data_IF_767844351406
#
_entry.id   IF_767844351406
#
_cell.length_a   1.000
_cell.length_b   1.000
_cell.length_c   1.000
_cell.angle_alpha   90.00
_cell.angle_beta   90.00
_cell.angle_gamma   90.00
#
_symmetry.space_group_name_H-M   'P 1'
#
loop_
_entity.id
_entity.type
_entity.pdbx_description
1 polymer ?
#
# COMPACT_ATOMS: atom_id res chain seq x y z
N UNK A 1 30.86 -32.70 -11.40
CA UNK A 1 29.54 -32.24 -12.41
C UNK A 1 28.95 -31.39 -11.55
N UNK A 2 29.74 -30.18 -12.01
CA UNK A 2 29.21 -28.80 -11.61
C UNK A 2 27.68 -28.52 -12.21
N UNK A 3 26.06 -28.48 -11.23
CA UNK A 3 25.17 -27.93 -11.60
C UNK A 3 25.36 -26.45 -11.87
N UNK A 4 24.89 -25.83 -12.67
CA UNK A 4 25.00 -24.78 -13.03
C UNK A 4 23.15 -24.09 -12.57
N UNK A 5 23.62 -23.22 -11.56
CA UNK A 5 22.26 -22.34 -11.05
C UNK A 5 21.79 -21.21 -11.50
N UNK A 6 21.44 -21.61 -12.86
CA UNK A 6 20.94 -20.59 -13.29
C UNK A 6 19.39 -19.99 -12.85
N UNK A 7 19.63 -19.24 -11.97
CA UNK A 7 18.12 -19.32 -11.43
C UNK A 7 17.88 -17.81 -11.34
N UNK A 8 18.11 -16.66 -12.56
CA UNK A 8 17.56 -15.37 -12.27
C UNK A 8 16.46 -15.59 -13.29
N UNK A 9 15.14 -15.78 -12.78
CA UNK A 9 14.02 -15.27 -13.23
C UNK A 9 14.27 -13.95 -13.84
N UNK A 10 14.34 -13.59 -15.15
CA UNK A 10 14.36 -12.51 -15.71
C UNK A 10 12.92 -11.66 -15.47
N UNK A 11 13.10 -10.63 -14.64
CA UNK A 11 12.02 -9.48 -14.13
C UNK A 11 10.78 -9.25 -15.84
N UNK A 12 9.76 -9.65 -15.93
CA UNK A 12 9.21 -9.27 -17.20
C UNK A 12 9.21 -7.20 -17.31
N UNK A 13 9.75 -7.10 -18.23
CA UNK A 13 9.44 -5.76 -19.00
C UNK A 13 8.30 -5.07 -18.50
N UNK A 14 7.77 -4.34 -17.53
CA UNK A 14 6.55 -3.60 -17.36
C UNK A 14 6.29 -2.30 -17.93
N UNK A 15 5.21 -1.98 -18.62
CA UNK A 15 4.34 -0.54 -18.87
C UNK A 15 4.84 0.26 -17.81
N UNK A 16 4.87 1.68 -18.15
CA UNK A 16 4.43 2.58 -16.82
C UNK A 16 3.02 2.37 -16.21
N UNK A 17 1.92 2.44 -16.89
CA UNK A 17 0.80 2.02 -16.52
C UNK A 17 0.44 0.63 -15.41
N UNK A 18 1.49 -0.02 -15.58
CA UNK A 18 1.29 -1.43 -15.22
C UNK A 18 2.40 -1.53 -13.55
N UNK A 19 2.82 -0.33 -13.44
CA UNK A 19 3.82 -0.61 -11.97
C UNK A 19 2.56 0.27 -11.09
N UNK A 20 3.13 0.33 -9.63
CA UNK A 20 2.62 0.35 -8.72
C UNK A 20 3.46 0.77 -7.60
N UNK A 21 3.90 1.88 -7.42
CA UNK A 21 5.07 2.40 -6.10
C UNK A 21 4.43 2.88 -4.60
N UNK A 22 4.51 1.78 -3.99
CA UNK A 22 3.84 1.59 -2.61
C UNK A 22 4.61 1.66 -1.67
N UNK A 23 4.25 2.73 -0.90
CA UNK A 23 4.75 2.71 0.21
C UNK A 23 4.34 2.20 1.61
N UNK A 24 5.03 1.13 2.77
CA UNK A 24 4.12 0.57 3.92
C UNK A 24 4.41 1.49 4.80
N UNK A 25 3.47 2.22 5.60
CA UNK A 25 3.26 3.37 6.71
C UNK A 25 2.40 2.50 7.97
N UNK A 26 2.88 3.30 9.01
CA UNK A 26 2.52 2.56 10.25
C UNK A 26 3.44 2.23 12.00
N UNK A 27 2.95 2.52 12.27
CA UNK A 27 3.86 2.28 14.08
C UNK A 27 4.62 0.93 14.27
N UNK A 28 5.43 1.39 14.95
CA UNK A 28 6.74 0.51 15.03
C UNK A 28 6.18 -0.82 15.80
N UNK A 29 6.38 -1.76 15.10
CA UNK A 29 5.67 -3.35 15.36
C UNK A 29 4.02 -3.13 15.04
N UNK A 30 3.11 -2.44 14.16
CA UNK A 30 2.19 -3.16 13.25
C UNK A 30 2.62 -4.06 12.10
N UNK A 31 3.45 -5.00 12.06
CA UNK A 31 3.65 -5.52 11.01
C UNK A 31 3.94 -5.07 9.87
N UNK A 32 5.06 -4.48 8.90
CA UNK A 32 4.75 -3.21 7.91
C UNK A 32 5.41 -4.64 7.36
N UNK A 33 7.10 -4.99 7.56
CA UNK A 33 8.03 -5.82 7.62
C UNK A 33 7.28 -7.69 7.09
N UNK A 34 6.27 -7.98 8.43
CA UNK A 34 5.84 -9.30 8.14
C UNK A 34 4.84 -9.46 7.30
N UNK A 35 4.47 -8.11 6.89
CA UNK A 35 3.40 -8.20 5.47
C UNK A 35 3.69 -7.84 4.17
N UNK A 36 4.97 -6.96 4.11
CA UNK A 36 6.19 -7.33 3.27
C UNK A 36 6.02 -8.91 2.98
N UNK A 37 6.68 -9.68 3.64
CA UNK A 37 7.10 -11.21 3.35
C UNK A 37 6.25 -11.66 3.52
N UNK A 38 5.38 -11.63 3.78
CA UNK A 38 3.80 -12.42 3.66
C UNK A 38 3.52 -11.98 1.82
N UNK A 39 3.00 -10.61 0.99
CA UNK A 39 3.20 -10.59 0.20
C UNK A 39 4.51 -11.32 -0.99
N UNK A 40 5.34 -11.32 -0.77
CA UNK A 40 6.41 -12.09 -1.13
C UNK A 40 6.21 -13.64 -1.47
N UNK A 41 5.77 -13.81 -0.58
CA UNK A 41 5.14 -15.60 -0.19
C UNK A 41 3.70 -15.69 -1.47
N UNK A 42 3.06 -15.08 -0.94
CA UNK A 42 1.99 -15.15 -1.61
C UNK A 42 1.80 -14.77 -3.14
N UNK A 43 2.72 -14.03 -3.70
CA UNK A 43 2.94 -13.81 -5.13
C UNK A 43 3.79 -14.75 -5.21
N UNK A 44 4.60 -15.70 -4.79
CA UNK A 44 5.27 -16.72 -5.41
C UNK A 44 7.27 -16.24 -5.57
N UNK A 45 7.57 -15.04 -5.65
CA UNK A 45 8.47 -14.25 -5.54
C UNK A 45 9.48 -15.16 -4.03
N UNK A 46 9.23 -15.76 -3.19
CA UNK A 46 9.91 -16.23 -2.36
C UNK A 46 9.22 -17.91 -2.27
N UNK A 47 9.32 -18.92 -2.21
CA UNK A 47 9.11 -20.31 -1.69
C UNK A 47 9.25 -20.58 -0.22
N UNK A 48 9.75 -18.78 0.91
CA UNK A 48 8.91 -19.77 2.40
C UNK A 48 8.83 -18.03 2.49
N UNK A 49 8.28 -17.49 3.62
CA UNK A 49 8.42 -16.65 4.24
C UNK A 49 8.82 -16.02 5.65
N UNK A 50 9.84 -15.16 5.48
CA UNK A 50 10.36 -14.80 6.68
C UNK A 50 9.78 -14.09 7.54
N UNK A 51 10.66 -14.51 8.62
CA UNK A 51 10.15 -13.94 9.96
C UNK A 51 11.21 -13.01 10.85
N UNK A 52 10.47 -11.96 11.00
CA UNK A 52 11.45 -10.88 12.10
C UNK A 52 11.95 -11.45 13.39
N UNK A 53 11.38 -12.38 13.99
CA UNK A 53 11.96 -12.83 14.77
C UNK A 53 12.86 -14.24 15.07
N UNK A 54 13.23 -14.72 13.76
CA UNK A 54 14.17 -15.59 13.16
C UNK A 54 14.50 -14.57 12.31
N UNK A 55 15.18 -13.56 12.27
CA UNK A 55 16.19 -12.51 11.46
C UNK A 55 16.53 -13.05 10.43
N UNK A 56 15.22 -13.26 9.24
CA UNK A 56 15.50 -14.21 8.42
C UNK A 56 14.03 -13.46 6.94
N UNK A 57 14.26 -12.07 7.36
CA UNK A 57 12.96 -11.57 6.13
C UNK A 57 14.15 -11.14 5.17
N UNK A 58 13.61 -10.90 3.69
CA UNK A 58 13.98 -10.10 2.97
C UNK A 58 14.64 -8.72 3.08
N UNK A 59 13.96 -7.96 3.87
CA UNK A 59 13.83 -6.40 3.92
C UNK A 59 14.89 -6.31 5.08
N UNK A 60 14.58 -6.75 5.97
CA UNK A 60 15.93 -6.36 7.18
C UNK A 60 17.31 -7.45 6.67
N UNK A 61 17.75 -6.94 5.92
CA UNK A 61 18.85 -7.34 5.57
C UNK A 61 20.50 -6.97 6.93
N UNK A 62 20.21 -6.10 6.55
CA UNK A 62 21.65 -5.28 7.64
C UNK A 62 21.56 -6.26 9.22
N UNK A 63 22.36 -6.44 9.27
CA UNK A 63 23.08 -7.28 10.53
C UNK A 63 22.29 -6.29 11.99
N UNK A 64 22.51 -4.75 12.17
CA UNK A 64 21.91 -3.92 12.99
C UNK A 64 20.41 -4.61 12.67
N UNK A 65 19.54 -4.41 12.19
CA UNK A 65 18.18 -4.59 11.94
C UNK A 65 17.51 -6.00 12.17
N UNK A 66 19.01 -7.00 11.94
CA UNK A 66 18.32 -8.23 12.27
C UNK A 66 18.83 -8.63 13.81
N UNK A 67 19.70 -7.52 14.62
CA UNK A 67 19.87 -7.69 16.01
C UNK A 67 19.41 -6.86 16.79
N UNK A 68 18.72 -5.66 16.42
CA UNK A 68 17.99 -5.11 16.62
C UNK A 68 16.32 -5.86 16.50
N UNK A 69 16.42 -6.78 15.50
CA UNK A 69 14.37 -7.15 15.43
C UNK A 69 13.00 -6.20 14.97
N UNK A 70 13.90 -4.99 14.43
CA UNK A 70 13.18 -3.96 13.45
C UNK A 70 13.87 -3.05 12.46
N UNK A 71 13.13 -2.63 11.58
CA UNK A 71 14.05 -2.24 10.57
C UNK A 71 14.46 -0.67 10.80
N UNK A 72 16.01 -0.33 10.14
CA UNK A 72 16.40 0.91 10.26
C UNK A 72 16.24 1.74 8.88
N UNK A 73 16.56 1.16 7.76
CA UNK A 73 16.19 1.52 6.23
C UNK A 73 15.09 1.18 5.50
N UNK A 74 14.81 2.12 4.72
CA UNK A 74 13.63 1.79 4.02
C UNK A 74 14.27 0.69 2.68
N UNK A 75 13.45 -1.14 2.68
CA UNK A 75 13.68 -1.45 1.99
C UNK A 75 12.97 -1.72 0.36
N UNK A 76 13.47 -1.90 -0.73
CA UNK A 76 12.69 -1.88 -1.46
C UNK A 76 12.61 -3.39 -2.29
N UNK A 77 10.96 -3.65 -2.49
CA UNK A 77 10.71 -4.72 -2.56
C UNK A 77 10.28 -4.92 -3.67
N UNK A 78 10.14 -6.15 -4.50
CA UNK A 78 10.01 -5.42 -6.15
C UNK A 78 8.75 -7.24 -6.12
N UNK A 79 7.55 -6.99 -6.26
CA UNK A 79 6.57 -8.46 -6.65
C UNK A 79 5.53 -8.04 -7.62
N UNK A 80 5.63 -9.15 -8.62
CA UNK A 80 4.62 -9.62 -9.51
C UNK A 80 3.50 -9.94 -9.42
N UNK A 81 2.53 -9.35 -9.60
CA UNK A 81 1.20 -9.74 -9.08
C UNK A 81 -0.26 -9.41 -10.58
N UNK A 82 -0.93 -10.34 -10.65
CA UNK A 82 -1.80 -9.95 -11.56
C UNK A 82 -0.90 -9.61 -13.16
N UNK A 83 -1.18 -8.55 -13.38
CA UNK A 83 -0.63 -8.03 -14.57
C UNK A 83 0.30 -7.02 -14.34
N UNK A 84 0.63 -6.65 -13.29
CA UNK A 84 1.45 -5.59 -12.59
C UNK A 84 2.72 -5.76 -11.88
N UNK A 85 3.22 -4.84 -11.93
CA UNK A 85 4.83 -4.78 -10.99
C UNK A 85 3.98 -4.09 -9.54
N UNK A 86 4.45 -4.25 -8.63
CA UNK A 86 4.06 -3.79 -7.19
C UNK A 86 6.14 -3.29 -6.81
N UNK A 87 6.28 -2.35 -6.16
CA UNK A 87 7.40 -1.75 -6.12
C UNK A 87 7.05 -1.75 -4.61
N UNK A 88 7.01 -2.65 -3.62
CA UNK A 88 6.91 -2.21 -1.95
C UNK A 88 7.57 -1.33 -1.36
N UNK A 89 7.65 -0.01 -0.74
CA UNK A 89 8.63 0.28 0.11
C UNK A 89 8.63 -0.44 1.13
N UNK A 90 9.42 -1.12 2.66
CA UNK A 90 8.91 -1.32 3.34
C UNK A 90 10.02 -0.54 4.63
N UNK A 91 9.21 0.26 5.47
CA UNK A 91 9.86 1.97 5.97
C UNK A 91 9.98 1.28 7.51
N UNK A 92 11.19 2.27 7.84
CA UNK A 92 11.18 1.73 9.36
C UNK A 92 9.78 2.28 10.47
N UNK A 93 9.31 1.41 11.19
CA UNK A 93 8.32 2.38 11.82
C UNK A 93 8.79 2.91 13.50
N UNK A 94 9.85 3.16 13.61
CA UNK A 94 10.45 4.32 14.83
C UNK A 94 10.63 5.51 14.46
N UNK A 95 10.27 6.42 14.96
CA UNK A 95 10.41 7.88 14.96
C UNK A 95 11.58 8.18 14.83
N UNK A 96 12.90 7.30 14.96
CA UNK A 96 13.82 8.17 14.82
C UNK A 96 14.73 7.90 13.76
N UNK A 97 13.48 7.38 12.75
CA UNK A 97 14.48 6.86 11.40
C UNK A 97 13.11 7.34 10.36
N UNK A 98 12.24 9.15 10.95
CA UNK A 98 11.30 9.94 9.80
C UNK A 98 12.23 10.01 8.77
N UNK A 99 13.57 10.20 8.30
CA UNK A 99 14.04 10.79 7.06
C UNK A 99 13.80 9.37 6.58
N UNK A 100 14.17 8.24 6.66
CA UNK A 100 14.06 7.14 5.80
C UNK A 100 12.69 6.76 5.02
N UNK A 101 11.68 7.18 6.11
CA UNK A 101 10.37 7.23 6.01
C UNK A 101 9.93 8.19 4.91
N UNK A 102 10.49 9.28 5.45
CA UNK A 102 10.24 11.14 4.00
C UNK A 102 10.65 10.79 2.77
N UNK A 103 11.64 9.74 2.69
CA UNK A 103 12.76 9.79 1.01
C UNK A 103 11.83 8.75 0.41
N UNK A 104 11.20 7.18 1.18
CA UNK A 104 10.35 6.55 0.58
C UNK A 104 8.82 7.16 0.22
N UNK A 105 8.48 8.04 0.77
CA UNK A 105 7.08 8.43 0.74
C UNK A 105 7.14 9.29 -0.73
N UNK A 106 8.65 10.26 -0.74
CA UNK A 106 8.62 11.17 -1.74
C UNK A 106 9.06 9.89 -3.00
N UNK A 107 8.90 9.20 -2.85
CA UNK A 107 9.18 8.14 -4.11
C UNK A 107 7.94 7.49 -4.41
N UNK A 108 7.17 7.00 -3.31
CA UNK A 108 5.60 6.44 -3.99
C UNK A 108 4.33 6.99 -4.76
N UNK A 109 3.90 6.49 -4.70
CA UNK A 109 3.15 7.09 -5.82
C UNK A 109 1.46 6.71 -5.10
N UNK A 110 1.50 6.20 -3.77
CA UNK A 110 0.58 5.47 -3.10
C UNK A 110 1.28 5.17 -1.24
N UNK A 111 0.32 4.67 -0.29
CA UNK A 111 0.60 4.17 0.78
C UNK A 111 -0.28 3.02 0.93
N UNK A 112 0.42 2.20 2.07
CA UNK A 112 -0.89 1.27 2.79
C UNK A 112 -0.36 1.81 4.25
N UNK A 113 -1.19 2.02 4.88
CA UNK A 113 -0.77 2.29 6.07
C UNK A 113 -1.71 0.82 6.71
N UNK A 114 -0.50 0.14 7.77
CA UNK A 114 -0.56 -0.98 7.85
C UNK A 114 -0.97 -0.87 9.94
N UNK A 115 -1.80 -1.04 10.04
CA UNK A 115 -2.66 -1.17 11.76
C UNK A 115 -2.75 -2.18 12.50
N UNK A 116 -2.33 -2.64 13.75
CA UNK A 116 -2.20 -3.81 14.35
C UNK A 116 -4.10 -3.79 14.76
N UNK A 117 -4.76 -4.97 14.62
CA UNK A 117 -5.48 -5.21 14.73
C UNK A 117 -6.06 -5.74 16.50
N UNK A 118 -5.03 -5.62 17.24
CA UNK A 118 -4.91 -5.65 18.57
C UNK A 118 -4.68 -4.59 19.19
N UNK A 119 -3.59 -3.66 18.67
CA UNK A 119 -3.02 -2.33 19.27
C UNK A 119 -4.19 -1.14 18.63
N UNK A 120 -4.99 -1.47 17.94
CA UNK A 120 -5.19 -0.35 17.16
C UNK A 120 -4.81 0.82 16.94
N UNK A 121 -5.44 1.59 16.48
CA UNK A 121 -4.92 3.02 16.10
C UNK A 121 -4.00 3.99 16.74
N UNK A 122 -2.84 4.02 16.88
CA UNK A 122 -1.35 4.32 17.57
C UNK A 122 -0.86 5.47 17.01
N UNK A 123 0.41 6.15 17.65
CA UNK A 123 0.84 7.48 17.21
C UNK A 123 1.78 7.52 15.91
N UNK A 124 2.12 6.59 15.47
CA UNK A 124 2.59 6.33 13.95
C UNK A 124 1.73 5.97 12.98
N UNK A 125 0.55 5.76 13.04
CA UNK A 125 -0.91 5.64 12.44
C UNK A 125 -1.35 7.08 12.44
N UNK A 126 -1.61 7.96 13.38
CA UNK A 126 -1.74 9.35 13.01
C UNK A 126 -0.87 10.42 12.11
N UNK A 127 1.01 9.40 12.30
CA UNK A 127 2.06 9.86 11.43
C UNK A 127 1.98 9.54 10.35
N UNK A 128 1.75 8.65 9.90
CA UNK A 128 1.23 8.03 8.51
C UNK A 128 0.27 8.54 7.74
N UNK A 129 -1.12 9.23 8.62
CA UNK A 129 -1.55 9.57 8.10
C UNK A 129 -1.52 11.31 7.33
N UNK A 130 -0.80 11.83 8.75
CA UNK A 130 -0.39 13.16 8.43
C UNK A 130 1.13 13.46 7.27
N UNK A 131 1.78 12.06 6.93
CA UNK A 131 2.13 11.97 5.54
C UNK A 131 2.00 11.96 4.38
N UNK A 132 0.66 11.43 4.01
CA UNK A 132 -0.16 11.16 3.35
C UNK A 132 -0.78 12.75 3.12
N UNK A 133 -1.12 13.14 4.13
CA UNK A 133 -2.10 14.40 3.80
C UNK A 133 -0.94 16.08 3.14
N UNK A 134 -0.26 15.03 3.76
CA UNK A 134 1.30 16.89 3.58
C UNK A 134 2.20 15.90 1.76
N UNK A 135 1.71 15.16 1.56
CA UNK A 135 2.69 14.58 0.32
C UNK A 135 1.37 14.24 -0.83
N UNK A 136 -0.21 14.83 -0.29
CA UNK A 136 -1.16 14.72 -1.05
C UNK A 136 -0.91 13.07 -1.76
N UNK A 137 -0.95 11.86 -0.93
CA UNK A 137 -0.83 10.86 -1.43
C UNK A 137 -2.15 9.67 -1.54
N UNK A 138 -2.68 9.17 -2.04
CA UNK A 138 -3.43 8.03 -2.26
C UNK A 138 -2.93 6.93 -1.17
N UNK A 139 -3.95 6.51 -0.58
CA UNK A 139 -3.88 5.68 0.56
C UNK A 139 -4.85 4.82 0.97
N UNK A 140 -4.62 3.54 1.76
CA UNK A 140 -5.66 2.72 1.98
C UNK A 140 -5.00 1.99 3.38
N UNK A 141 -5.88 1.55 3.92
CA UNK A 141 -5.50 0.87 5.74
C UNK A 141 -5.20 -0.58 5.39
N UNK A 142 -4.85 -0.96 5.77
CA UNK A 142 -4.66 -2.73 6.05
C UNK A 142 -4.51 -2.97 7.47
N UNK A 143 -5.40 -3.49 8.31
CA UNK A 143 -5.46 -4.25 9.73
C UNK A 143 -5.17 -5.51 9.79
N UNK A 144 -3.84 -5.70 10.35
CA UNK A 144 -2.92 -6.57 10.88
C UNK A 144 -3.24 -7.58 11.34
N UNK A 145 -2.72 -8.67 11.93
CA UNK A 145 -2.65 -9.49 13.67
C UNK A 145 -4.55 -9.99 14.17
N UNK A 146 -5.36 -9.89 12.66
CA UNK A 146 -6.16 -10.57 12.72
C UNK A 146 -6.54 -12.21 13.30
N UNK A 147 -5.85 -12.88 13.28
CA UNK A 147 -5.57 -14.23 13.99
C UNK A 147 -5.24 -14.15 15.71
N UNK A 148 -4.59 -13.03 16.03
CA UNK A 148 -4.30 -12.89 17.32
C UNK A 148 -5.64 -12.77 18.12
N UNK A 149 -5.73 -13.11 19.53
CA UNK A 149 -6.61 -13.15 20.36
C UNK A 149 -6.53 -11.24 20.74
N UNK A 150 -7.70 -11.06 21.44
CA UNK A 150 -8.07 -9.64 21.20
C UNK A 150 -7.82 -8.89 19.90
N UNK A 151 -8.01 -9.33 18.98
CA UNK A 151 -7.81 -8.67 17.58
C UNK A 151 -9.29 -8.12 17.04
N UNK A 152 -9.44 -6.78 17.19
CA UNK A 152 -11.04 -6.33 16.93
C UNK A 152 -10.86 -5.41 15.49
N UNK A 153 -10.73 -5.65 13.95
CA UNK A 153 -11.21 -5.30 13.20
C UNK A 153 -12.51 -4.04 13.12
N UNK A 154 -13.59 -4.56 14.35
CA UNK A 154 -14.85 -3.19 14.05
C UNK A 154 -14.35 -2.11 14.87
N UNK A 155 -13.65 -2.70 16.14
CA UNK A 155 -13.19 -1.63 16.96
C UNK A 155 -11.93 -0.71 16.61
N UNK A 156 -11.23 -1.00 15.64
CA UNK A 156 -10.10 0.10 14.65
C UNK A 156 -10.38 0.65 13.73
N UNK A 157 -12.02 -0.02 13.07
CA UNK A 157 -12.57 0.78 12.06
C UNK A 157 -13.59 1.79 12.76
N UNK A 158 -13.83 1.50 13.76
CA UNK A 158 -15.31 2.48 14.39
C UNK A 158 -13.68 3.65 15.31
N UNK A 159 -12.88 3.42 15.53
CA UNK A 159 -11.50 4.54 16.19
C UNK A 159 -11.29 5.08 14.99
N UNK A 160 -10.72 4.49 13.66
CA UNK A 160 -9.97 4.95 11.97
C UNK A 160 -11.73 6.46 11.95
N UNK A 161 -12.80 6.00 11.98
CA UNK A 161 -13.77 6.39 11.36
C UNK A 161 -14.08 7.83 12.32
N UNK A 162 -13.82 7.32 14.00
CA UNK A 162 -14.29 8.58 15.05
C UNK A 162 -12.86 9.71 14.73
N UNK A 163 -11.52 9.36 14.24
CA UNK A 163 -10.80 10.30 13.72
C UNK A 163 -11.14 10.93 12.60
N UNK A 164 -11.06 9.99 11.45
CA UNK A 164 -10.98 10.42 10.16
C UNK A 164 -12.69 10.89 9.19
N UNK A 165 -13.35 10.52 9.66
CA UNK A 165 -14.77 10.87 9.39
C UNK A 165 -15.34 9.58 8.26
N UNK A 166 -16.34 9.87 7.61
CA UNK A 166 -16.89 8.95 6.51
C UNK A 166 -16.33 8.49 5.80
N UNK A 167 -14.49 9.08 5.30
CA UNK A 167 -13.78 8.50 4.03
C UNK A 167 -13.70 7.26 4.27
N UNK A 168 -13.63 6.46 5.74
CA UNK A 168 -13.19 5.67 5.99
C UNK A 168 -13.88 4.28 5.81
N UNK A 169 -13.76 3.61 4.84
CA UNK A 169 -14.38 2.65 3.98
C UNK A 169 -14.22 1.13 3.82
N UNK A 170 -14.69 0.47 4.61
CA UNK A 170 -14.17 -1.31 5.02
C UNK A 170 -14.67 -1.65 3.82
N UNK A 171 -14.33 -2.57 2.99
CA UNK A 171 -14.61 -3.25 1.95
C UNK A 171 -14.46 -5.06 1.91
N UNK A 172 -14.02 -4.99 3.00
CA UNK A 172 -13.99 -6.55 3.39
C UNK A 172 -14.38 -6.56 5.08
N UNK A 173 -15.44 -7.55 5.30
CA UNK A 173 -15.91 -7.98 6.61
C UNK A 173 -15.21 -9.37 7.06
N UNK A 174 -14.34 -9.28 8.44
CA UNK A 174 -14.28 -10.75 8.80
C UNK A 174 -15.27 -11.61 9.37
N UNK A 175 -14.99 -12.79 8.83
CA UNK A 175 -15.63 -13.80 9.13
C UNK A 175 -15.11 -15.05 10.42
N UNK A 176 -15.59 -14.43 11.89
CA UNK A 176 -15.25 -14.92 12.68
C UNK A 176 -15.87 -15.94 13.51
N UNK A 177 -15.68 -17.22 13.94
CA UNK A 177 -15.78 -18.63 14.72
C UNK A 177 -15.00 -18.73 15.39
N UNK A 178 -15.52 -18.63 16.86
CA UNK A 178 -14.64 -19.00 18.25
C UNK A 178 -13.41 -18.03 18.27
N UNK A 179 -13.74 -16.71 18.03
CA UNK A 179 -12.68 -15.75 18.25
C UNK A 179 -11.64 -16.15 16.84
N UNK A 180 -11.48 -16.92 16.05
CA UNK A 180 -10.53 -17.11 15.10
C UNK A 180 -10.63 -16.28 14.22
N UNK A 181 -9.85 -15.93 13.15
CA UNK A 181 -10.46 -15.45 11.54
C UNK A 181 -10.81 -16.39 11.31
N UNK A 182 -11.49 -17.12 10.36
CA UNK A 182 -12.03 -18.15 9.55
C UNK A 182 -12.33 -17.83 8.17
N UNK A 183 -12.84 -16.65 7.81
CA UNK A 183 -13.18 -16.49 6.33
C UNK A 183 -12.96 -14.62 6.16
N UNK A 184 -13.66 -14.19 5.35
CA UNK A 184 -14.07 -13.10 4.83
C UNK A 184 -15.03 -12.59 4.23
N UNK A 185 -15.93 -11.66 4.03
CA UNK A 185 -16.89 -11.03 3.52
C UNK A 185 -16.58 -9.90 2.31
N UNK A 186 -16.41 -10.31 1.07
CA UNK A 186 -15.79 -8.98 0.12
C UNK A 186 -17.32 -8.10 0.09
N UNK A 187 -17.26 -6.90 0.37
CA UNK A 187 -18.71 -5.95 0.62
C UNK A 187 -19.11 -5.56 -0.88
N UNK A 188 -18.06 -5.57 -1.65
CA UNK A 188 -18.47 -5.11 -3.35
C UNK A 188 -19.01 -6.52 -3.77
N UNK A 189 -18.33 -7.41 -3.88
CA UNK A 189 -18.84 -8.55 -4.10
C UNK A 189 -20.23 -9.06 -3.87
N UNK A 190 -20.23 -8.70 -2.48
CA UNK A 190 -21.66 -9.39 -1.47
C UNK A 190 -20.73 -11.06 -1.81
N UNK A 191 -20.02 -11.44 -1.57
CA UNK A 191 -19.71 -13.03 -1.56
C UNK A 191 -18.65 -13.42 -0.38
N UNK A 192 -18.60 -14.60 0.26
CA UNK A 192 -17.84 -14.84 1.56
C UNK A 192 -17.01 -15.80 1.10
N UNK A 193 -15.88 -15.85 1.36
CA UNK A 193 -14.65 -17.13 1.59
C UNK A 193 -14.03 -17.53 2.51
N UNK A 194 -13.84 -18.42 2.55
CA UNK A 194 -13.12 -19.42 4.03
C UNK A 194 -11.82 -19.65 3.62
N UNK A 195 -11.06 -19.20 4.71
CA UNK A 195 -9.57 -20.06 4.26
C UNK A 195 -9.55 -20.83 4.51
N UNK A 196 -8.82 -22.02 3.85
CA UNK A 196 -8.30 -23.64 3.67
C UNK A 196 -6.79 -23.68 4.62
N UNK A 197 -5.80 -23.16 3.62
CA UNK A 197 -4.35 -23.26 3.88
C UNK A 197 -4.00 -22.18 3.82
N UNK A 198 -2.32 -21.67 4.13
CA UNK A 198 -1.54 -20.60 4.08
C UNK A 198 -1.89 -20.12 2.48
N UNK A 199 -2.30 -19.04 2.83
CA UNK A 199 -2.88 -18.04 1.30
C UNK A 199 -3.60 -18.14 0.42
N UNK A 200 -4.54 -19.90 0.59
CA UNK A 200 -5.58 -20.04 0.35
C UNK A 200 -6.96 -19.94 0.84
N UNK A 201 -7.72 -20.18 -0.21
CA UNK A 201 -9.35 -19.91 0.16
C UNK A 201 -10.56 -20.09 -0.45
N UNK A 202 -11.62 -20.68 -0.52
CA UNK A 202 -12.74 -21.31 -0.96
C UNK A 202 -14.11 -20.71 -0.92
N UNK A 203 -14.95 -20.58 -1.64
CA UNK A 203 -16.18 -19.67 -1.46
C UNK A 203 -17.10 -20.70 -0.67
N UNK A 204 -17.57 -20.11 0.09
CA UNK A 204 -18.94 -20.29 1.30
C UNK A 204 -19.94 -19.24 0.83
N UNK A 205 -21.04 -19.77 1.80
CA UNK A 205 -22.13 -19.00 1.98
C UNK A 205 -21.60 -18.32 3.18
N UNK A 206 -22.34 -16.62 3.07
CA UNK A 206 -21.82 -15.66 3.71
C UNK A 206 -22.96 -16.35 5.41
N UNK A 207 -22.32 -16.07 6.48
CA UNK A 207 -22.87 -16.47 7.89
C UNK A 207 -23.74 -15.68 8.28
N UNK A 208 -25.52 -16.24 8.40
CA UNK A 208 -26.53 -15.41 8.92
C UNK A 208 -26.19 -13.90 10.37
N UNK A 209 -25.01 -14.08 11.35
CA UNK A 209 -24.63 -13.30 12.14
C UNK A 209 -23.44 -12.03 11.35
N UNK A 210 -23.42 -12.77 10.53
CA UNK A 210 -22.62 -11.59 9.44
C UNK A 210 -23.50 -10.44 8.48
N UNK A 211 -24.83 -10.49 8.27
CA UNK A 211 -25.70 -9.96 7.37
C UNK A 211 -26.00 -8.59 7.95
N UNK A 212 -26.03 -8.75 9.33
CA UNK A 212 -26.21 -6.91 9.79
C UNK A 212 -25.42 -6.22 9.50
N UNK A 213 -24.12 -6.39 9.97
CA UNK A 213 -23.45 -5.52 9.52
C UNK A 213 -23.11 -5.37 8.18
N UNK A 214 -23.14 -6.36 7.17
CA UNK A 214 -22.73 -6.89 6.10
C UNK A 214 -23.56 -5.37 5.55
N UNK A 215 -24.74 -5.89 5.54
CA UNK A 215 -26.08 -4.34 5.08
C UNK A 215 -25.16 -3.15 5.50
N UNK A 216 -24.94 -2.70 6.39
CA UNK A 216 -24.29 -1.35 6.83
C UNK A 216 -23.22 -0.74 6.09
N UNK A 217 -22.29 -1.96 5.84
CA UNK A 217 -20.97 -1.52 5.42
C UNK A 217 -21.55 -1.11 3.76
N UNK A 218 -22.15 -2.02 3.48
CA UNK A 218 -22.63 -2.44 1.87
C UNK A 218 -23.51 -0.70 1.66
N UNK A 219 -24.17 -0.49 2.64
CA UNK A 219 -25.24 0.71 2.42
C UNK A 219 -24.05 2.01 2.56
N UNK A 220 -23.09 2.20 3.23
CA UNK A 220 -22.19 3.10 3.37
C UNK A 220 -21.73 3.33 2.01
N UNK A 221 -20.85 1.93 1.61
CA UNK A 221 -19.82 1.50 0.59
C UNK A 221 -21.10 2.57 -1.03
N UNK A 222 -22.43 2.38 -0.79
CA UNK A 222 -23.04 2.70 -1.79
C UNK A 222 -23.43 4.08 -2.08
N UNK A 223 -23.54 4.63 -0.91
CA UNK A 223 -23.81 6.23 -0.63
C UNK A 223 -22.43 6.57 -0.56
N UNK A 224 -21.16 6.70 -0.60
CA UNK A 224 -20.17 6.56 -1.32
C UNK A 224 -19.78 6.77 -2.28
N UNK A 225 -20.36 5.91 -3.20
CA UNK A 225 -20.26 5.54 -4.21
C UNK A 225 -21.36 6.24 -5.26
N UNK A 226 -22.15 6.82 -4.73
CA UNK A 226 -23.63 7.64 -5.43
C UNK A 226 -22.78 9.46 -5.51
N UNK A 227 -22.52 9.50 -4.77
CA UNK A 227 -21.63 10.68 -3.91
C UNK A 227 -20.55 11.24 -5.57
N UNK A 228 -20.19 10.25 -6.01
CA UNK A 228 -19.14 10.50 -7.05
C UNK A 228 -20.03 11.50 -8.52
N UNK A 229 -20.95 11.15 -8.83
CA UNK A 229 -21.62 12.06 -9.89
C UNK A 229 -23.37 12.19 -9.54
N UNK A 230 -23.82 13.50 -10.04
CA UNK A 230 -24.99 13.45 -10.21
C UNK A 230 -26.09 12.37 -10.84
N UNK A 231 -25.37 11.56 -12.00
CA UNK A 231 -26.21 10.39 -12.51
C UNK A 231 -26.22 9.03 -11.55
N UNK A 232 -25.04 8.92 -10.66
CA UNK A 232 -25.04 7.96 -9.21
C UNK A 232 -26.03 8.16 -8.33
N UNK A 233 -25.96 9.98 -8.25
CA UNK A 233 -26.74 9.83 -7.41
C UNK A 233 -28.41 9.97 -7.28
N UNK A 234 -28.64 10.42 -8.62
CA UNK A 234 -30.08 9.96 -9.18
C UNK A 234 -30.79 8.50 -9.35
N UNK A 235 -29.51 7.33 -9.69
CA UNK A 235 -29.77 6.32 -9.74
C UNK A 235 -29.89 5.71 -8.46
N UNK A 236 -28.83 6.23 -7.12
CA UNK A 236 -29.27 5.63 -6.12
C UNK A 236 -30.65 6.07 -5.29
N UNK A 237 -30.67 7.46 -5.64
CA UNK A 237 -32.73 7.15 -4.91
C UNK A 237 -33.79 6.95 -5.89
N UNK A 238 -33.36 6.24 -6.81
CA UNK A 238 -34.57 5.69 -7.79
C UNK A 238 -34.50 3.87 -7.04
N UNK A 239 -33.20 3.59 -6.22
CA UNK A 239 -33.26 2.43 -5.85
C UNK A 239 -32.30 1.58 -6.82
N UNK A 240 -31.65 1.69 -7.66
CA UNK A 240 -31.03 1.08 -8.91
C UNK A 240 -29.93 0.68 -8.59
N UNK A 241 -29.27 -0.53 -8.50
CA UNK A 241 -27.96 -1.12 -8.16
C UNK A 241 -26.93 -0.64 -9.38
N UNK A 242 -25.71 -0.40 -8.32
CA UNK A 242 -24.18 -0.47 -9.19
C UNK A 242 -24.08 -1.58 -9.71
N UNK A 243 -23.21 -1.88 -11.10
CA UNK A 243 -22.44 -2.98 -11.07
C UNK A 243 -21.34 -2.94 -10.30
N UNK A 244 -20.82 -4.07 -9.94
CA UNK A 244 -19.11 -4.13 -9.96
C UNK A 244 -18.30 -3.50 -10.15
N UNK A 245 -18.05 -3.40 -11.66
CA UNK A 245 -17.43 -2.32 -12.39
C UNK A 245 -17.51 -0.37 -11.83
N UNK A 246 -18.65 -0.54 -12.08
CA UNK A 246 -18.91 0.59 -11.56
C UNK A 246 -18.61 1.09 -10.12
N UNK A 247 -19.14 0.16 -9.12
CA UNK A 247 -18.45 1.05 -7.99
C UNK A 247 -17.02 0.47 -7.89
N UNK A 248 -16.20 0.04 -8.54
CA UNK A 248 -14.67 -0.26 -9.09
C UNK A 248 -14.41 1.19 -9.61
N UNK A 249 -15.05 1.54 -10.75
CA UNK A 249 -14.67 2.55 -10.85
C UNK A 249 -14.53 3.99 -10.07
N UNK A 250 -15.44 4.09 -9.55
CA UNK A 250 -15.89 4.97 -8.59
C UNK A 250 -15.06 4.98 -7.35
N UNK A 251 -14.45 3.55 -6.46
CA UNK A 251 -13.68 3.78 -6.01
C UNK A 251 -12.24 4.09 -6.25
N UNK A 252 -11.90 4.20 -7.54
CA UNK A 252 -10.83 4.15 -8.06
C UNK A 252 -10.51 5.76 -7.88
N UNK A 253 -11.05 6.63 -8.21
CA UNK A 253 -10.86 7.73 -8.67
C UNK A 253 -11.03 8.38 -7.03
N UNK A 254 -11.98 7.90 -6.15
CA UNK A 254 -12.23 8.52 -5.00
C UNK A 254 -11.03 8.28 -3.55
N UNK A 255 -10.09 6.98 -4.50
CA UNK A 255 -8.97 6.72 -3.77
C UNK A 255 -7.77 7.45 -4.26
N UNK A 256 -7.25 7.89 -5.60
CA UNK A 256 -6.67 8.87 -6.08
C UNK A 256 -6.77 10.00 -5.50
N UNK A 257 -8.23 10.83 -4.78
CA UNK A 257 -8.61 11.97 -4.85
C UNK A 257 -8.43 11.92 -2.93
N UNK A 258 -8.64 10.74 -2.58
CA UNK A 258 -8.09 10.73 -1.20
C UNK A 258 -9.43 11.23 -0.43
N UNK A 259 -10.80 11.29 -0.81
CA UNK A 259 -11.96 11.48 -0.35
C UNK A 259 -12.58 9.94 0.05
N UNK A 260 -11.69 8.54 -0.42
CA UNK A 260 -12.26 7.23 0.41
C UNK A 260 -10.82 6.59 0.54
N UNK A 261 -10.68 5.96 1.75
CA UNK A 261 -9.80 5.69 1.91
C UNK A 261 -10.39 4.11 2.40
N UNK A 262 -10.11 3.36 1.63
CA UNK A 262 -10.73 1.68 1.68
C UNK A 262 -9.82 0.91 3.06
N UNK A 263 -10.45 0.16 4.10
CA UNK A 263 -10.43 -0.70 5.03
C UNK A 263 -9.99 -1.75 4.62
N UNK A 264 -8.95 -2.88 4.34
CA UNK A 264 -8.46 -4.26 4.13
C UNK A 264 -8.16 -4.84 5.51
N UNK A 265 -8.38 -6.11 5.45
CA UNK A 265 -7.19 -6.93 7.06
C UNK A 265 -7.36 -8.36 6.81
N UNK A 266 -6.25 -9.04 7.60
CA UNK A 266 -6.05 -10.25 7.29
C UNK A 266 -5.00 -10.48 8.39
N UNK A 267 -4.26 -11.77 8.63
CA UNK A 267 -3.39 -12.14 9.22
C UNK A 267 -1.95 -12.29 8.09
N UNK A 268 -0.80 -11.23 8.66
CA UNK A 268 0.66 -11.73 7.92
C UNK A 268 0.83 -13.34 8.15
N UNK A 269 0.92 -13.74 9.20
CA UNK A 269 1.39 -14.80 9.32
C UNK A 269 1.23 -15.98 9.07
N UNK A 270 -0.43 -16.31 8.76
CA UNK A 270 -0.95 -17.23 7.75
C UNK A 270 -1.35 -16.51 6.43
N UNK A 271 -0.95 -15.35 6.43
CA UNK A 271 -1.00 -14.79 4.54
C UNK A 271 -2.34 -14.58 4.57
N UNK A 272 -3.32 -14.64 5.23
CA UNK A 272 -5.40 -14.39 5.41
C UNK A 272 -4.84 -12.82 4.66
N UNK A 273 -6.05 -12.34 3.74
CA UNK A 273 -6.29 -11.06 2.98
C UNK A 273 -4.97 -10.66 2.27
N UNK A 274 -3.83 -11.25 2.36
CA UNK A 274 -2.69 -10.39 1.42
C UNK A 274 -2.89 -10.27 -0.23
N UNK A 275 -3.54 -11.57 -0.47
CA UNK A 275 -3.96 -11.93 -2.08
C UNK A 275 -4.89 -10.42 -2.40
N UNK A 276 -5.49 -10.69 -1.54
CA UNK A 276 -6.61 -9.20 -1.71
C UNK A 276 -5.74 -8.05 -1.94
N UNK A 277 -4.91 -7.65 -0.95
CA UNK A 277 -4.29 -6.06 -0.86
C UNK A 277 -3.56 -5.99 -1.72
N UNK A 278 -2.98 -7.25 -2.04
CA UNK A 278 -2.43 -6.92 -3.89
C UNK A 278 -3.44 -6.96 -4.44
N UNK A 279 -4.31 -7.35 -4.90
CA UNK A 279 -5.52 -6.99 -5.60
C UNK A 279 -5.96 -5.64 -5.69
N UNK A 280 -6.16 -5.33 -4.99
CA UNK A 280 -6.69 -3.93 -4.02
C UNK A 280 -5.59 -2.70 -4.58
N UNK A 281 -4.48 -3.28 -4.43
CA UNK A 281 -3.25 -1.90 -4.43
C UNK A 281 -3.66 -1.95 -6.38
N UNK A 282 -3.42 -3.03 -7.00
CA UNK A 282 -3.08 -3.13 -8.90
C UNK A 282 -4.71 -2.45 -9.57
N UNK A 283 -5.80 -2.38 -8.27
CA UNK A 283 -7.27 -1.55 -8.92
C UNK A 283 -7.00 -0.38 -8.36
N UNK A 284 -7.05 -0.46 -7.37
CA UNK A 284 -7.12 1.36 -6.62
C UNK A 284 -6.31 2.14 -6.73
N UNK A 285 -5.19 1.72 -6.36
CA UNK A 285 -3.59 2.57 -6.79
C UNK A 285 -3.60 3.25 -8.31
N UNK A 286 -2.94 4.38 -8.31
CA UNK A 286 -2.62 4.96 -9.13
C UNK A 286 -1.07 4.37 -9.75
N UNK A 287 -0.98 4.28 -11.03
CA UNK A 287 0.43 4.32 -11.95
C UNK A 287 1.20 5.47 -11.65
N UNK A 288 2.64 5.15 -11.94
CA UNK A 288 3.54 6.36 -12.00
C UNK A 288 3.45 7.52 -12.95
N UNK A 289 2.26 7.46 -14.23
CA UNK A 289 2.17 7.80 -14.86
C UNK A 289 1.07 9.12 -14.84
N UNK A 290 0.46 9.04 -13.15
CA UNK A 290 -0.85 9.79 -12.69
C UNK A 290 -0.16 10.79 -11.87
N UNK A 291 0.75 10.71 -11.64
CA UNK A 291 1.83 11.62 -10.52
C UNK A 291 2.43 12.85 -11.39
N UNK A 292 1.73 13.98 -11.20
CA UNK A 292 3.01 15.06 -11.50
C UNK A 292 3.93 15.06 -10.02
N UNK A 293 5.06 15.57 -10.43
CA UNK A 293 6.17 15.49 -10.45
C UNK A 293 6.51 17.17 -10.20
N UNK A 294 6.92 18.23 -8.69
CA UNK A 294 7.31 19.50 -8.60
C UNK A 294 8.67 19.37 -8.63
N UNK A 295 9.60 19.96 -9.94
CA UNK A 295 11.29 20.05 -9.56
C UNK A 295 11.81 21.83 -9.90
N UNK A 296 12.78 22.11 -9.34
CA UNK A 296 13.26 23.13 -9.51
C UNK A 296 14.06 23.12 -10.95
N UNK A 297 14.69 24.25 -11.25
CA UNK A 297 15.29 24.14 -13.03
C UNK A 297 16.48 24.90 -11.57
N UNK A 298 17.74 24.36 -12.25
CA UNK A 298 19.06 24.32 -11.12
C UNK A 298 19.66 25.97 -11.83
N UNK A 299 19.33 25.83 -13.17
CA UNK A 299 19.41 27.42 -14.12
C UNK A 299 19.03 28.69 -13.44
N UNK A 300 17.71 28.31 -13.49
CA UNK A 300 16.79 29.89 -13.27
C UNK A 300 15.91 29.69 -12.39
N UNK A 301 16.09 28.53 -11.32
CA UNK A 301 15.56 28.27 -9.98
C UNK A 301 14.37 28.88 -10.06
N UNK A 302 13.28 28.71 -11.53
CA UNK A 302 11.84 28.03 -11.06
C UNK A 302 11.44 26.96 -10.85
N UNK A 303 10.17 26.94 -10.11
CA UNK A 303 9.78 25.73 -10.04
C UNK A 303 8.78 25.50 -11.18
N UNK A 304 8.81 24.26 -11.30
CA UNK A 304 8.33 23.49 -12.71
C UNK A 304 7.29 22.53 -12.40
N UNK A 305 6.17 22.17 -13.06
CA UNK A 305 5.55 20.81 -12.85
C UNK A 305 5.90 19.97 -13.80
N UNK A 306 6.18 18.94 -13.49
CA UNK A 306 6.43 17.78 -14.63
C UNK A 306 5.55 16.41 -14.50
N UNK A 307 5.22 16.51 -15.96
CA UNK A 307 4.32 14.67 -16.11
C UNK A 307 4.95 14.19 -16.91
N UNK A 308 4.53 13.13 -16.91
CA UNK A 308 4.75 11.78 -17.30
C UNK A 308 4.53 12.38 -19.02
N UNK A 309 4.71 12.83 -20.33
CA UNK A 309 4.22 12.75 -21.20
C UNK A 309 5.36 11.85 -22.26
N UNK A 310 5.29 10.95 -22.64
CA UNK A 310 6.13 9.97 -23.33
C UNK A 310 6.45 10.84 -24.45
N UNK A 311 5.94 11.66 -25.03
CA UNK A 311 6.22 12.36 -26.44
C UNK A 311 7.25 13.65 -25.96
N UNK A 312 7.23 14.13 -24.93
CA UNK A 312 7.95 15.27 -24.74
C UNK A 312 9.43 14.98 -23.99
N UNK A 313 9.64 13.39 -23.64
CA UNK A 313 10.76 13.53 -23.50
C UNK A 313 12.20 13.37 -24.05
N UNK A 314 12.14 14.66 -24.63
CA UNK A 314 13.72 14.79 -24.99
C UNK A 314 14.64 15.29 -24.21
N UNK A 315 14.67 15.73 -23.30
CA UNK A 315 15.65 16.15 -22.26
C UNK A 315 15.44 15.73 -20.78
N UNK A 316 16.53 14.74 -20.38
CA UNK A 316 16.93 14.53 -19.20
C UNK A 316 17.08 15.82 -18.08
N UNK A 317 16.45 16.19 -17.59
CA UNK A 317 16.06 16.83 -15.96
C UNK A 317 16.63 16.38 -14.79
N UNK A 318 17.35 16.53 -14.07
CA UNK A 318 17.81 16.50 -12.91
C UNK A 318 16.68 17.08 -11.64
N UNK A 319 15.40 15.90 -11.76
CA UNK A 319 14.44 16.21 -10.66
C UNK A 319 15.10 16.21 -8.91
N UNK A 320 14.83 17.50 -8.74
CA UNK A 320 15.36 17.34 -7.06
C UNK A 320 14.12 17.24 -6.51
N UNK A 321 13.35 16.60 -5.51
CA UNK A 321 11.94 16.69 -4.84
C UNK A 321 11.98 18.21 -3.95
N UNK A 322 10.98 18.70 -4.34
CA UNK A 322 10.66 20.36 -3.84
C UNK A 322 9.58 20.04 -2.50
N UNK A 323 10.28 20.03 -1.04
CA UNK A 323 8.83 19.74 0.08
C UNK A 323 7.98 20.95 -0.60
N UNK A 324 6.64 20.51 -0.30
CA UNK A 324 5.69 21.50 -0.15
C UNK A 324 5.38 22.43 0.15
N UNK A 325 4.99 23.50 -0.11
CA UNK A 325 4.90 24.91 0.75
C UNK A 325 4.71 25.00 1.96
N UNK A 326 5.57 25.22 2.69
CA UNK A 326 5.27 25.29 4.89
C UNK A 326 6.42 24.50 5.11
N UNK A 327 6.73 23.90 4.68
CA UNK A 327 8.19 22.84 5.51
C UNK A 327 9.15 23.75 5.61
N UNK A 328 9.01 24.02 7.23
CA UNK A 328 10.60 24.90 7.38
C UNK A 328 11.66 24.28 7.27
N UNK A 329 12.64 25.09 6.45
CA UNK A 329 14.30 24.73 6.40
C UNK A 329 14.91 24.00 7.08
N UNK A 330 14.70 23.03 7.06
CA UNK A 330 15.95 22.53 8.14
C UNK A 330 17.24 22.12 7.13
N UNK A 331 18.46 22.77 6.94
CA UNK A 331 19.53 22.28 6.27
C UNK A 331 19.62 21.00 6.17
N UNK A 332 20.19 20.07 5.08
CA UNK A 332 19.99 18.86 4.63
C UNK A 332 21.30 17.94 5.88
N UNK A 333 21.08 17.51 6.68
CA UNK A 333 22.45 16.78 7.61
C UNK A 333 22.49 15.69 6.40
N UNK A 334 23.94 15.85 6.49
CA UNK A 334 24.95 15.02 6.33
C UNK A 334 25.31 15.24 4.28
N UNK A 335 26.43 16.07 4.23
CA UNK A 335 27.88 15.49 3.30
C UNK A 335 28.57 14.59 3.86
N UNK A 336 28.25 13.37 3.83
CA UNK A 336 29.03 12.12 4.07
C UNK A 336 28.53 10.99 3.04
N UNK A 337 29.62 10.77 2.61
CA UNK A 337 30.33 9.59 2.27
C UNK A 337 29.44 8.07 2.64
N UNK A 338 28.12 7.79 1.79
CA UNK A 338 28.16 6.37 2.56
C UNK A 338 27.35 6.14 1.00
N UNK A 339 27.76 4.54 0.10
CA UNK A 339 27.47 4.34 -1.14
C UNK A 339 25.70 3.70 -1.14
N UNK A 340 25.12 3.95 -0.26
CA UNK A 340 23.77 3.99 -0.32
C UNK A 340 23.00 4.90 -1.23
N UNK A 341 23.20 6.11 -1.71
CA UNK A 341 22.66 6.81 -2.45
C UNK A 341 23.28 6.63 -3.79
N UNK A 342 24.03 5.88 -4.28
CA UNK A 342 24.42 5.26 -5.83
C UNK A 342 23.04 4.44 -5.92
N UNK A 343 22.23 3.90 -5.17
CA UNK A 343 21.22 2.86 -5.90
C UNK A 343 20.03 3.77 -5.81
N UNK A 344 19.64 4.49 -5.19
CA UNK A 344 18.50 5.38 -5.74
C UNK A 344 18.87 5.92 -7.21
N UNK A 345 20.11 6.47 -7.28
CA UNK A 345 20.10 7.77 -8.30
C UNK A 345 20.62 6.30 -9.69
N UNK A 346 20.85 5.01 -9.32
CA UNK A 346 21.17 4.11 -10.51
C UNK A 346 19.53 4.16 -10.86
N UNK A 347 18.67 3.64 -9.95
CA UNK A 347 17.45 3.44 -10.63
C UNK A 347 16.75 4.41 -10.92
N UNK A 348 16.60 5.68 -11.23
CA UNK A 348 16.01 6.56 -12.07
C UNK A 348 16.97 6.52 -13.39
N UNK A 349 18.57 6.38 -13.21
CA UNK A 349 19.35 6.38 -14.46
C UNK A 349 18.72 5.26 -15.39
N UNK A 350 18.85 4.07 -15.22
CA UNK A 350 18.29 2.38 -15.60
C UNK A 350 16.68 3.08 -16.16
N UNK A 351 16.18 4.10 -16.20
CA UNK A 351 14.85 4.56 -16.47
C UNK A 351 15.00 5.06 -17.90
N UNK A 352 16.22 5.46 -18.35
CA UNK A 352 15.82 6.33 -19.84
C UNK A 352 16.96 5.27 -20.47
N UNK A 353 16.15 5.45 -22.02
CA UNK A 353 16.33 4.74 -22.87
C UNK A 353 17.63 5.09 -23.30
N UNK A 354 18.75 4.11 -23.52
CA UNK A 354 20.13 4.43 -24.32
C UNK A 354 19.90 5.45 -25.32
N UNK A 355 20.73 6.42 -25.72
CA UNK A 355 21.19 7.24 -26.86
C UNK A 355 21.14 6.16 -27.92
N UNK A 356 19.99 5.43 -28.98
CA UNK A 356 20.42 5.46 -30.22
C UNK A 356 22.21 6.04 -30.85
N UNK A 357 22.24 4.99 -31.55
CA UNK A 357 23.59 5.30 -32.83
C UNK A 357 22.92 5.07 -33.98
#
# INVERSE_FOLDING_TARGET
>A
MHKNIQGGSNMKVYRTDEIRNVVLLGHGGSGKTSLAEAMLYVSGATTRMGKVSESNTVSDFDKEEQKRGFSIGTSLIPIEWEKAKINILDTPGYFDFVGEVEEAVSAADAAVIVVSGKAGVQVGTEKAWELCDKYNLPRMIYVTEMDVDDASFRQVVEDLTSRYGKKIAPHFQPIRENEKLVGYINVIKNAARRYTEIGQREECEIPDYCLPNLQILRDSLMEAVAETSEEFMDRYFNGEEFSIEEIRAAMRTEVMDGTIVPVAMGSNIQAQGVANLLSDIVRFFPSPDKRTCVGINRTTNDIFEANYEFSKAKTAYQIIPVHPPGAAHAPPPYTANNGRYSQYAQMHQNLAPAPGR
#
